data_IF_183177436920
#
_entry.id   IF_183177436920
#
_cell.length_a   1.000
_cell.length_b   1.000
_cell.length_c   1.000
_cell.angle_alpha   90.00
_cell.angle_beta   90.00
_cell.angle_gamma   90.00
#
_symmetry.space_group_name_H-M   'P 1'
#
loop_
_entity.id
_entity.type
_entity.pdbx_description
1 polymer ?
#
# COMPACT_ATOMS: atom_id res chain seq x y z
N UNK A 1 19.62 0.63 9.27
CA UNK A 1 18.48 -0.15 10.24
C UNK A 1 17.33 -0.36 9.24
N UNK A 2 16.58 -1.21 9.02
CA UNK A 2 15.26 -1.30 8.74
C UNK A 2 14.10 -1.30 9.40
N UNK A 3 12.96 -0.83 9.09
CA UNK A 3 11.62 -0.36 9.73
C UNK A 3 10.59 -1.92 9.63
N UNK A 4 10.03 -1.85 10.57
CA UNK A 4 8.95 -3.02 10.32
C UNK A 4 7.67 -2.69 9.75
N UNK A 5 7.17 -3.35 9.20
CA UNK A 5 6.51 -3.27 7.84
C UNK A 5 4.84 -4.12 8.25
N UNK A 6 3.83 -3.28 8.50
CA UNK A 6 2.78 -4.16 8.86
C UNK A 6 1.56 -4.16 8.33
N UNK A 7 0.60 -5.02 7.60
CA UNK A 7 -0.33 -4.51 7.17
C UNK A 7 -1.72 -4.77 8.16
N UNK A 8 -2.66 -3.27 7.75
CA UNK A 8 -4.25 -4.01 8.39
C UNK A 8 -4.72 -4.84 8.09
N UNK A 9 -5.59 -5.85 8.82
CA UNK A 9 -6.43 -6.36 7.85
C UNK A 9 -7.39 -5.97 6.63
N UNK A 10 -7.77 -5.25 6.75
CA UNK A 10 -8.34 -4.19 5.55
C UNK A 10 -7.39 -3.72 3.97
N UNK A 11 -6.40 -3.86 4.43
CA UNK A 11 -5.42 -3.94 3.16
C UNK A 11 -5.08 -5.00 2.28
N UNK A 12 -4.70 -6.07 3.75
CA UNK A 12 -4.46 -7.27 3.22
C UNK A 12 -5.78 -7.73 2.25
N UNK A 13 -6.95 -7.60 3.20
CA UNK A 13 -8.22 -7.78 2.07
C UNK A 13 -8.67 -6.89 0.71
N UNK A 14 -7.56 -5.72 0.32
CA UNK A 14 -7.95 -5.08 -0.29
C UNK A 14 -6.90 -5.96 -1.67
N UNK A 15 -5.59 -6.28 -1.52
CA UNK A 15 -4.95 -7.23 -1.60
C UNK A 15 -5.59 -8.39 -2.40
N UNK A 16 -6.41 -9.15 -1.60
CA UNK A 16 -7.01 -10.18 -2.02
C UNK A 16 -7.68 -10.71 -3.41
N UNK A 17 -9.10 -9.49 -2.89
CA UNK A 17 -9.41 -8.54 -3.88
C UNK A 17 -9.21 -8.23 -5.43
N UNK A 18 -8.24 -7.48 -5.47
CA UNK A 18 -7.49 -6.74 -6.40
C UNK A 18 -6.91 -8.06 -7.16
N UNK A 19 -6.61 -9.10 -6.74
CA UNK A 19 -5.51 -10.07 -7.12
C UNK A 19 -6.40 -10.99 -7.74
N UNK A 20 -7.97 -10.90 -7.39
CA UNK A 20 -9.16 -11.86 -7.53
C UNK A 20 -9.31 -11.60 -8.79
N UNK A 21 -9.48 -10.19 -8.96
CA UNK A 21 -9.80 -9.51 -9.94
C UNK A 21 -9.40 -9.23 -11.30
N UNK A 22 -7.73 -9.24 -11.11
CA UNK A 22 -7.17 -9.42 -12.31
C UNK A 22 -6.88 -11.03 -12.80
N UNK A 23 -6.89 -12.04 -11.44
CA UNK A 23 -6.93 -13.36 -12.11
C UNK A 23 -8.42 -14.01 -13.05
N UNK A 24 -9.62 -12.63 -12.79
CA UNK A 24 -10.54 -13.19 -13.55
C UNK A 24 -9.86 -12.82 -14.78
N UNK A 25 -9.45 -11.95 -15.33
CA UNK A 25 -9.32 -11.09 -16.82
C UNK A 25 -7.75 -12.08 -17.46
N UNK A 26 -7.04 -12.14 -16.28
CA UNK A 26 -6.17 -12.97 -17.44
C UNK A 26 -5.52 -13.90 -16.26
N UNK A 27 -5.37 -15.65 -16.40
CA UNK A 27 -4.71 -16.11 -15.13
C UNK A 27 -2.89 -15.89 -15.31
N UNK A 28 -2.84 -16.03 -14.01
CA UNK A 28 -1.46 -15.12 -13.50
C UNK A 28 -1.32 -14.24 -13.21
N UNK A 29 -2.34 -12.88 -13.92
CA UNK A 29 -2.00 -11.55 -13.58
C UNK A 29 -2.54 -11.29 -12.10
N UNK A 30 -2.88 -11.68 -11.12
CA UNK A 30 -3.34 -11.17 -9.92
C UNK A 30 -2.07 -11.87 -8.66
N UNK A 31 -1.41 -13.01 -9.37
CA UNK A 31 0.13 -12.96 -8.67
C UNK A 31 0.83 -12.27 -9.09
N UNK A 32 1.20 -11.81 -10.65
CA UNK A 32 1.99 -10.56 -10.50
C UNK A 32 1.86 -9.49 -10.03
N UNK A 33 0.51 -9.05 -9.76
CA UNK A 33 0.33 -8.24 -8.43
C UNK A 33 0.50 -7.88 -7.35
N UNK A 34 0.33 -9.47 -6.83
CA UNK A 34 0.70 -9.62 -5.13
C UNK A 34 2.03 -9.50 -5.30
N UNK A 35 3.02 -10.22 -6.28
CA UNK A 35 4.21 -9.87 -6.30
C UNK A 35 5.04 -8.59 -6.35
N UNK A 36 4.28 -7.79 -6.87
CA UNK A 36 4.43 -6.43 -7.11
C UNK A 36 4.45 -5.07 -5.67
N UNK A 37 3.03 -5.76 -5.61
CA UNK A 37 2.82 -5.22 -4.27
C UNK A 37 4.11 -5.83 -3.19
N UNK A 38 4.18 -7.19 -2.45
CA UNK A 38 5.65 -7.13 -1.60
C UNK A 38 6.39 -6.51 -2.05
N UNK A 39 6.77 -6.16 -3.19
CA UNK A 39 8.12 -5.57 -3.28
C UNK A 39 8.11 -4.10 -2.99
N UNK A 40 6.98 -3.85 -2.55
CA UNK A 40 6.59 -2.40 -2.54
C UNK A 40 6.82 -2.08 -0.94
N UNK A 41 6.51 -3.39 -0.34
CA UNK A 41 6.70 -3.95 1.05
C UNK A 41 7.92 -3.68 1.53
N UNK A 42 8.79 -4.23 0.48
CA UNK A 42 10.29 -4.68 0.64
C UNK A 42 11.02 -3.46 0.98
N UNK A 43 10.67 -2.13 -0.41
CA UNK A 43 10.98 -0.68 -0.48
C UNK A 43 10.85 -0.12 0.69
N UNK A 44 9.65 -0.12 1.65
CA UNK A 44 9.01 0.42 2.61
C UNK A 44 10.04 0.46 3.96
N UNK A 45 10.31 -1.04 3.78
CA UNK A 45 11.83 -1.64 5.16
C UNK A 45 12.94 -0.83 5.16
N UNK A 46 13.11 -0.50 3.92
CA UNK A 46 14.29 0.36 3.46
C UNK A 46 14.18 2.00 3.97
N UNK A 47 13.31 2.22 3.25
CA UNK A 47 12.98 3.77 3.15
C UNK A 47 11.60 4.13 3.06
N UNK A 48 10.95 4.89 3.75
CA UNK A 48 9.47 4.92 4.02
C UNK A 48 9.06 6.22 3.59
N UNK A 49 10.17 7.03 3.39
CA UNK A 49 10.05 8.80 3.78
C UNK A 49 10.44 8.90 1.55
N UNK A 50 10.57 8.12 1.08
CA UNK A 50 10.77 8.74 -0.32
C UNK A 50 9.60 9.62 -1.19
N UNK A 51 8.67 9.53 -0.63
CA UNK A 51 7.58 9.81 -1.30
C UNK A 51 7.04 11.17 -0.79
N UNK A 52 6.02 12.36 -0.80
CA UNK A 52 5.95 13.32 -0.16
C UNK A 52 4.41 12.72 1.24
N UNK A 53 4.55 13.43 2.00
CA UNK A 53 3.33 13.51 2.73
C UNK A 53 2.23 13.53 2.43
N UNK A 54 1.05 13.22 2.66
CA UNK A 54 -0.23 13.70 1.79
C UNK A 54 -1.59 13.87 2.47
N UNK A 55 -0.91 14.13 4.24
CA UNK A 55 -2.18 14.41 5.51
C UNK A 55 -1.58 15.58 6.49
N UNK A 56 -2.84 16.14 6.72
CA UNK A 56 -1.70 17.58 6.90
C UNK A 56 -1.37 17.27 9.12
N UNK A 57 -1.79 15.93 9.43
CA UNK A 57 -1.22 15.79 10.52
C UNK A 57 -0.56 14.81 10.90
N UNK A 58 -1.20 13.16 10.02
CA UNK A 58 -0.55 12.60 10.34
C UNK A 58 0.87 12.42 8.91
N UNK A 59 2.00 11.15 9.14
CA UNK A 59 2.57 10.57 8.30
C UNK A 59 1.67 9.68 7.03
N UNK A 60 1.32 10.19 6.70
CA UNK A 60 0.55 9.61 5.54
C UNK A 60 1.16 9.70 3.92
N UNK A 61 1.46 8.25 3.38
CA UNK A 61 2.35 8.55 1.53
C UNK A 61 1.78 7.54 1.74
N UNK A 62 1.93 7.66 0.53
CA UNK A 62 1.61 6.34 -0.95
C UNK A 62 2.28 5.71 -1.99
N UNK A 63 2.50 5.12 -2.18
CA UNK A 63 3.39 4.45 -3.76
C UNK A 63 2.59 3.41 -4.59
N UNK A 64 3.32 3.07 -5.44
CA UNK A 64 2.28 2.69 -6.48
C UNK A 64 3.36 1.28 -6.42
N UNK A 65 2.45 -0.06 -6.67
CA UNK A 65 3.33 -1.09 -7.45
C UNK A 65 3.72 -0.51 -8.95
N UNK A 66 4.30 -1.04 -9.64
CA UNK A 66 5.53 -1.44 -10.57
C UNK A 66 4.36 -2.10 -11.72
N UNK A 67 3.71 -1.24 -12.71
CA UNK A 67 2.71 -1.41 -13.72
C UNK A 67 1.14 -1.44 -13.23
N UNK A 68 0.60 -1.27 -11.85
CA UNK A 68 -0.34 -1.34 -11.51
C UNK A 68 -0.61 0.15 -11.05
N UNK A 69 -2.04 0.64 -11.06
CA UNK A 69 -2.18 1.94 -10.87
C UNK A 69 -3.13 1.52 -9.66
N UNK A 70 -2.66 1.10 -8.51
CA UNK A 70 -2.99 0.82 -7.01
C UNK A 70 -2.03 1.75 -6.39
N UNK A 71 -2.87 2.79 -5.11
CA UNK A 71 -2.10 3.01 -4.08
C UNK A 71 -2.07 2.41 -2.80
N UNK A 72 -0.73 2.43 -2.75
CA UNK A 72 0.09 1.18 -1.34
C UNK A 72 -0.42 2.68 -0.47
N UNK A 73 -1.04 2.59 0.73
CA UNK A 73 -1.24 3.87 1.51
C UNK A 73 -0.80 3.11 2.91
N UNK A 74 0.63 4.14 2.77
CA UNK A 74 1.01 3.77 4.51
C UNK A 74 0.92 4.85 5.76
N UNK A 75 1.41 4.80 7.10
CA UNK A 75 1.36 5.58 7.78
C UNK A 75 2.78 5.74 8.42
N UNK A 76 3.86 6.33 8.72
CA UNK A 76 5.32 6.13 8.89
C UNK A 76 4.48 6.49 10.34
N UNK A 77 5.43 5.24 11.67
CA UNK A 77 5.44 5.89 12.99
C UNK A 77 6.64 6.11 12.92
N UNK A 78 7.45 7.07 13.07
CA UNK A 78 9.06 7.70 13.09
C UNK A 78 8.99 6.81 14.55
N UNK A 79 8.58 7.10 15.75
CA UNK A 79 9.35 6.80 17.03
C UNK A 79 9.23 5.55 17.23
N UNK A 80 8.45 4.50 16.63
CA UNK A 80 8.53 3.34 16.92
C UNK A 80 9.20 2.57 16.10
N UNK A 81 9.27 3.15 14.31
CA UNK A 81 9.95 2.91 13.54
C UNK A 81 9.40 1.68 12.48
N UNK A 82 7.66 2.05 12.96
CA UNK A 82 7.02 1.14 12.31
C UNK A 82 6.26 1.87 10.75
N UNK A 83 6.02 0.94 9.86
CA UNK A 83 5.15 1.30 8.59
C UNK A 83 4.00 0.65 8.88
N UNK A 84 2.48 1.58 8.68
CA UNK A 84 1.68 0.69 9.01
C UNK A 84 0.82 0.71 7.85
N UNK A 85 0.80 -0.37 6.54
CA UNK A 85 0.40 -0.58 5.39
C UNK A 85 -1.53 -0.26 5.72
N UNK A 86 -2.35 1.07 5.39
CA UNK A 86 -3.65 1.08 6.08
C UNK A 86 -4.98 0.70 4.28
N UNK A 87 -4.26 0.90 3.60
CA UNK A 87 -5.19 0.51 2.47
C UNK A 87 -4.38 0.44 0.78
N UNK A 88 -4.69 -0.30 -0.12
CA UNK A 88 -4.66 -0.39 -1.35
C UNK A 88 -5.81 -0.07 -2.15
N UNK A 89 -5.62 0.86 -2.45
CA UNK A 89 -6.96 1.42 -3.60
C UNK A 89 -6.30 1.89 -5.14
N UNK A 90 -7.08 1.80 -5.73
CA UNK A 90 -6.90 2.25 -7.60
C UNK A 90 -6.77 3.64 -7.18
N UNK A 91 -6.09 4.27 -8.35
CA UNK A 91 -5.42 5.64 -8.21
C UNK A 91 -6.76 6.49 -8.52
N UNK A 92 -7.87 6.33 -9.48
CA UNK A 92 -9.02 6.87 -9.23
C UNK A 92 -9.44 7.10 -8.27
N UNK A 93 -9.71 6.45 -7.08
CA UNK A 93 -10.71 6.21 -5.78
C UNK A 93 -10.57 8.07 -5.29
N UNK A 94 -11.58 8.06 -4.63
CA UNK A 94 -11.38 9.37 -4.17
C UNK A 94 -10.89 9.85 -2.55
N UNK A 95 -10.25 10.38 -2.20
CA UNK A 95 -9.35 10.64 -1.05
C UNK A 95 -10.22 10.18 0.05
N UNK A 96 -11.38 9.97 0.28
CA UNK A 96 -12.29 10.15 1.62
C UNK A 96 -11.79 8.14 1.74
N UNK A 97 -12.03 7.54 0.48
CA UNK A 97 -11.52 6.01 0.87
C UNK A 97 -10.66 5.69 2.29
N UNK A 98 -9.32 6.80 1.80
CA UNK A 98 -8.13 5.99 2.84
C UNK A 98 -8.13 7.39 3.92
N UNK A 99 -8.83 8.20 4.06
CA UNK A 99 -9.01 9.05 4.74
C UNK A 99 -9.53 8.60 6.09
N UNK A 100 -10.84 7.82 5.93
CA UNK A 100 -11.80 6.73 7.00
C UNK A 100 -11.05 5.64 7.33
N UNK A 101 -9.60 5.18 6.87
CA UNK A 101 -8.87 4.22 7.00
C UNK A 101 -7.52 5.07 8.28
N UNK A 102 -7.52 6.02 8.48
CA UNK A 102 -6.57 6.68 9.27
C UNK A 102 -6.58 7.50 9.61
#
# INVERSE_FOLDING_TARGET
MSWQVVSRPEAENDVVEIAAWYDSRTDGLGDKFVEQFLAVLDQLTINPFLHCRRHPHKDIRWRYPKSFPYRVIYEVIEQERVVIVAAVLHAVRHDREWNRRV
#
